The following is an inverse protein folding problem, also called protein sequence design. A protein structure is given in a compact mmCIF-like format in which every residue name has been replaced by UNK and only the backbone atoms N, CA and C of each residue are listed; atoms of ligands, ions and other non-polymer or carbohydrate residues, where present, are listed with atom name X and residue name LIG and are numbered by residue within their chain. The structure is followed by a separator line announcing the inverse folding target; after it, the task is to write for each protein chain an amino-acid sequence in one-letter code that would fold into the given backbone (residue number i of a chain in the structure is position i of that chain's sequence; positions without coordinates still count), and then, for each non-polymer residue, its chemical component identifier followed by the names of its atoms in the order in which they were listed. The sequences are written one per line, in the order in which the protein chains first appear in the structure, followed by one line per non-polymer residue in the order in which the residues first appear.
data_IF_490764331360
#
_entry.id   IF_490764331360
#
_cell.length_a   1.000
_cell.length_b   1.000
_cell.length_c   1.000
_cell.angle_alpha   90.00
_cell.angle_beta   90.00
_cell.angle_gamma   90.00
#
_symmetry.space_group_name_H-M   'P 1'
#
loop_
_entity.id
_entity.type
_entity.pdbx_description
1 polymer ?
#
# COMPACT_ATOMS: atom_id res chain seq x y z
N UNK A 1 53.56 39.34 32.70
CA UNK A 1 52.49 39.21 32.64
C UNK A 1 52.08 38.51 31.72
N UNK A 2 53.20 38.24 30.25
CA UNK A 2 52.65 38.28 28.74
C UNK A 2 51.31 37.33 28.17
N UNK A 3 50.89 38.02 28.05
CA UNK A 3 48.57 37.97 27.47
C UNK A 3 49.54 36.99 26.07
N UNK A 4 49.25 35.67 25.51
CA UNK A 4 49.37 35.21 24.09
C UNK A 4 48.39 35.41 24.13
N UNK A 5 48.25 36.04 22.98
CA UNK A 5 47.51 36.35 21.59
C UNK A 5 47.20 34.69 20.51
N UNK A 6 46.64 34.20 20.84
CA UNK A 6 46.21 33.39 20.09
C UNK A 6 45.48 33.82 18.27
N UNK A 7 46.69 33.45 17.71
CA UNK A 7 45.70 33.92 16.21
C UNK A 7 44.46 33.26 15.91
N UNK A 8 43.37 34.45 15.61
CA UNK A 8 42.03 34.60 15.36
C UNK A 8 41.77 33.79 13.98
N UNK A 9 42.87 33.86 13.18
CA UNK A 9 42.56 32.50 12.13
C UNK A 9 43.18 31.26 12.56
N UNK A 10 43.11 30.89 13.55
CA UNK A 10 43.26 29.38 13.88
C UNK A 10 41.82 28.91 14.51
N UNK A 11 40.88 29.79 15.22
CA UNK A 11 39.78 29.32 15.49
C UNK A 11 38.66 28.85 13.87
N UNK A 12 39.09 30.18 12.97
CA UNK A 12 38.69 29.90 11.59
C UNK A 12 38.97 28.67 11.18
N UNK A 13 39.87 28.46 10.87
CA UNK A 13 40.27 26.61 10.08
C UNK A 13 39.73 25.68 10.61
N UNK A 14 39.49 25.64 12.40
CA UNK A 14 38.89 24.63 13.11
C UNK A 14 37.24 24.47 13.10
N UNK A 15 36.90 25.88 12.83
CA UNK A 15 35.22 25.71 12.68
C UNK A 15 35.06 25.10 11.26
N UNK A 16 35.89 25.59 10.24
CA UNK A 16 35.72 24.94 8.83
C UNK A 16 36.17 23.42 8.85
N UNK A 17 37.00 22.89 9.38
CA UNK A 17 37.11 21.72 9.77
C UNK A 17 36.14 20.93 10.08
N UNK A 18 35.39 21.20 11.43
CA UNK A 18 33.96 21.07 11.96
C UNK A 18 33.02 21.11 11.20
N UNK A 19 32.92 21.90 10.31
CA UNK A 19 31.65 21.66 9.21
C UNK A 19 31.89 20.92 8.17
N UNK A 20 32.64 21.04 7.76
CA UNK A 20 33.28 19.72 6.71
C UNK A 20 32.77 18.44 7.09
N UNK A 21 32.89 18.35 8.59
CA UNK A 21 33.12 17.13 8.73
C UNK A 21 31.50 16.63 8.91
N UNK A 22 30.53 17.76 9.62
CA UNK A 22 29.56 17.56 9.97
C UNK A 22 28.71 17.31 8.19
N UNK A 23 28.58 18.53 7.52
CA UNK A 23 28.74 17.83 6.02
C UNK A 23 28.97 16.42 5.26
N UNK A 24 30.00 16.11 5.82
CA UNK A 24 30.44 15.02 4.70
C UNK A 24 29.56 13.75 5.70
N UNK A 25 29.54 14.13 7.06
CA UNK A 25 28.64 12.87 8.08
C UNK A 25 26.75 12.98 7.34
N UNK A 26 26.44 14.22 7.10
CA UNK A 26 25.18 14.31 6.30
C UNK A 26 24.91 13.43 5.01
N UNK A 27 26.14 14.07 3.94
CA UNK A 27 26.02 13.47 2.88
C UNK A 27 26.33 11.52 2.99
N UNK A 28 26.95 11.21 3.79
CA UNK A 28 27.23 9.85 3.84
C UNK A 28 25.59 9.23 4.29
N UNK A 29 25.19 9.50 5.45
CA UNK A 29 23.73 9.34 5.79
C UNK A 29 23.00 9.31 4.68
N UNK A 30 22.61 10.72 4.21
CA UNK A 30 22.13 10.66 2.71
C UNK A 30 22.19 9.80 2.00
N UNK A 31 22.98 9.33 1.35
CA UNK A 31 23.80 8.10 0.54
C UNK A 31 23.22 6.86 0.93
N UNK A 32 23.79 6.68 1.80
CA UNK A 32 23.08 5.31 2.26
C UNK A 32 21.68 5.13 2.91
N UNK A 33 20.84 5.87 3.23
CA UNK A 33 19.40 5.82 3.27
C UNK A 33 18.88 5.46 1.73
N UNK A 34 19.25 6.96 0.74
CA UNK A 34 18.53 6.21 -1.12
C UNK A 34 19.23 5.17 -1.38
N UNK A 35 20.33 4.12 -0.86
CA UNK A 35 20.90 3.06 -1.19
C UNK A 35 20.09 1.86 -0.79
N UNK A 36 19.64 2.67 0.59
CA UNK A 36 19.28 0.75 1.09
C UNK A 36 17.88 1.34 0.56
N UNK A 37 16.92 2.07 0.34
CA UNK A 37 15.30 2.32 -0.18
C UNK A 37 15.60 2.00 -1.82
N UNK A 38 16.55 1.79 -2.27
CA UNK A 38 16.43 1.53 -3.65
C UNK A 38 16.60 -0.27 -3.97
N UNK A 39 17.43 -1.03 -2.69
CA UNK A 39 17.56 -2.12 -2.96
C UNK A 39 16.59 -2.72 -1.74
N UNK A 40 15.17 -2.54 -1.40
CA UNK A 40 13.87 -3.04 -0.76
C UNK A 40 13.12 -3.93 -1.70
N UNK A 41 14.04 -4.86 -2.06
CA UNK A 41 13.45 -5.79 -3.04
C UNK A 41 12.33 -7.00 -2.02
N UNK A 42 12.37 -6.48 -0.82
CA UNK A 42 11.60 -7.01 0.23
C UNK A 42 10.04 -7.07 0.23
N UNK A 43 9.73 -6.27 -1.07
CA UNK A 43 8.27 -6.16 -1.58
C UNK A 43 7.60 -7.05 -2.44
N UNK A 44 8.24 -8.18 -2.81
CA UNK A 44 8.92 -8.82 -4.11
C UNK A 44 7.87 -10.64 -2.99
N UNK A 45 8.38 -10.53 -2.12
CA UNK A 45 7.78 -12.08 -1.26
C UNK A 45 6.36 -12.37 -0.39
N UNK A 46 6.10 -10.73 0.03
CA UNK A 46 5.07 -10.97 0.41
C UNK A 46 3.48 -12.08 -0.15
N UNK A 47 3.52 -12.47 -0.98
CA UNK A 47 2.44 -13.09 -2.20
C UNK A 47 2.43 -14.71 -1.52
N UNK A 48 1.59 -14.64 -0.66
CA UNK A 48 0.86 -16.07 0.07
C UNK A 48 0.72 -16.79 -1.52
N UNK A 49 1.02 -18.26 -1.60
CA UNK A 49 0.35 -18.94 -2.58
C UNK A 49 -1.02 -18.53 -2.50
N UNK A 50 -1.23 -18.03 -3.65
CA UNK A 50 -2.65 -17.56 -4.40
C UNK A 50 -2.96 -17.85 -5.36
N UNK A 51 -4.11 -18.28 -6.16
CA UNK A 51 -4.28 -18.24 -7.85
C UNK A 51 -4.05 -16.86 -8.42
N UNK A 52 -4.30 -15.57 -7.38
CA UNK A 52 -4.12 -14.49 -8.29
C UNK A 52 -2.76 -14.38 -8.47
N UNK A 53 -1.64 -14.26 -7.67
CA UNK A 53 0.33 -14.41 -7.63
C UNK A 53 0.34 -13.52 -8.65
N UNK A 54 0.29 -14.72 -9.97
CA UNK A 54 1.04 -14.25 -10.96
C UNK A 54 0.16 -13.22 -11.87
N UNK A 55 -0.96 -12.44 -11.61
CA UNK A 55 -1.74 -11.62 -11.73
C UNK A 55 -1.19 -10.09 -10.88
N UNK A 56 -0.08 -10.24 -10.14
CA UNK A 56 -0.03 -8.94 -9.15
C UNK A 56 1.35 -8.46 -9.93
N UNK A 57 0.80 -6.93 -10.57
CA UNK A 57 1.91 -6.14 -10.96
C UNK A 57 2.61 -5.26 -9.63
N UNK A 58 3.59 -4.59 -9.53
CA UNK A 58 3.75 -3.98 -8.52
C UNK A 58 4.64 -2.60 -9.43
N UNK A 59 3.81 -1.49 -9.14
CA UNK A 59 3.95 -0.47 -9.74
C UNK A 59 4.68 0.61 -8.51
N UNK A 60 5.53 1.24 -8.89
CA UNK A 60 5.97 2.54 -8.20
C UNK A 60 4.73 3.96 -8.76
N UNK A 61 3.72 4.36 -8.13
CA UNK A 61 2.58 5.20 -7.74
C UNK A 61 3.26 6.76 -7.10
N UNK A 62 3.68 7.83 -7.52
CA UNK A 62 3.65 9.20 -6.78
C UNK A 62 2.51 9.68 -6.77
N UNK A 63 2.05 9.64 -5.23
CA UNK A 63 0.70 10.75 -5.25
C UNK A 63 1.09 12.21 -5.11
N UNK A 64 0.88 13.02 -5.46
CA UNK A 64 0.55 14.67 -5.17
C UNK A 64 -0.08 14.97 -4.10
N UNK A 65 -0.17 16.10 -3.49
CA UNK A 65 -1.05 16.57 -2.45
C UNK A 65 -2.25 17.04 -3.23
N UNK A 66 -2.01 17.21 -5.00
CA UNK A 66 -2.88 17.68 -5.80
C UNK A 66 -3.93 16.61 -6.75
N UNK A 67 -3.09 15.27 -6.31
CA UNK A 67 -3.65 14.40 -7.00
C UNK A 67 -5.44 13.94 -6.17
N UNK A 68 -6.13 14.33 -7.14
CA UNK A 68 -7.73 13.92 -6.98
C UNK A 68 -7.80 12.49 -7.24
N UNK A 69 -7.43 11.74 -6.44
CA UNK A 69 -7.61 9.93 -6.51
C UNK A 69 -9.18 9.80 -6.68
N UNK A 70 -9.50 10.70 -5.84
CA UNK A 70 -11.17 10.40 -5.54
C UNK A 70 -12.22 11.40 -6.82
N UNK A 71 -11.70 11.97 -7.51
CA UNK A 71 -12.11 13.22 -8.51
C UNK A 71 -12.37 12.08 -10.08
N UNK A 72 -11.33 10.69 -10.47
CA UNK A 72 -11.22 10.40 -11.42
C UNK A 72 -12.19 8.73 -11.51
N UNK A 73 -12.22 8.36 -10.18
CA UNK A 73 -12.83 6.89 -10.10
C UNK A 73 -14.30 6.71 -10.40
N UNK A 74 -14.54 5.92 -11.26
CA UNK A 74 -16.30 5.76 -11.24
C UNK A 74 -17.21 4.97 -9.63
N UNK A 75 -15.73 4.45 -8.93
CA UNK A 75 -16.33 3.53 -7.75
C UNK A 75 -16.48 4.73 -6.10
N UNK A 76 -16.11 6.05 -6.92
CA UNK A 76 -16.70 7.36 -5.78
C UNK A 76 -17.54 8.24 -6.30
N UNK A 77 -17.85 9.06 -4.99
CA UNK A 77 -19.44 10.16 -5.26
C UNK A 77 -20.42 10.22 -4.59
N UNK A 78 -21.47 10.83 -5.52
CA UNK A 78 -22.63 10.70 -4.39
C UNK A 78 -23.45 9.54 -5.04
N UNK A 79 -24.51 9.11 -4.31
CA UNK A 79 -25.01 7.93 -4.84
C UNK A 79 -25.59 7.73 -6.09
N UNK A 80 -25.68 7.02 -7.03
CA UNK A 80 -26.26 7.34 -8.17
C UNK A 80 -26.38 5.87 -9.03
N UNK A 81 -27.53 5.38 -9.53
CA UNK A 81 -27.52 4.19 -10.35
C UNK A 81 -26.55 3.56 -10.95
N UNK A 82 -25.28 4.58 -11.48
CA UNK A 82 -24.18 4.28 -12.35
C UNK A 82 -22.65 4.12 -11.52
N UNK A 83 -23.29 4.70 -10.29
CA UNK A 83 -22.30 3.61 -9.35
C UNK A 83 -22.51 2.55 -8.65
N UNK A 84 -24.12 2.46 -8.58
CA UNK A 84 -24.32 1.32 -7.69
C UNK A 84 -24.00 0.04 -9.16
N UNK A 85 -24.20 0.10 -10.42
CA UNK A 85 -23.89 -0.80 -11.38
C UNK A 85 -22.27 -0.65 -11.46
N UNK A 86 -21.56 -0.21 -11.55
CA UNK A 86 -19.99 -0.02 -10.96
C UNK A 86 -19.78 -1.31 -9.89
N UNK A 87 -19.94 -1.14 -9.48
CA UNK A 87 -19.90 -1.51 -7.65
C UNK A 87 -20.78 -3.20 -7.97
N UNK A 88 -21.67 -3.03 -8.39
CA UNK A 88 -22.17 -4.68 -8.73
C UNK A 88 -21.46 -5.19 -9.51
N UNK A 89 -20.93 -4.89 -11.23
CA UNK A 89 -20.18 -5.54 -11.97
C UNK A 89 -18.70 -6.02 -10.91
N UNK A 90 -18.43 -4.97 -10.66
CA UNK A 90 -16.67 -5.41 -9.58
C UNK A 90 -17.13 -6.68 -8.76
N UNK A 91 -17.86 -6.54 -8.58
CA UNK A 91 -17.82 -7.41 -7.11
C UNK A 91 -18.46 -8.60 -7.80
N UNK A 92 -19.26 -8.74 -8.74
CA UNK A 92 -20.08 -10.51 -9.34
C UNK A 92 -19.16 -11.36 -9.42
N UNK A 93 -18.19 -11.28 -9.84
CA UNK A 93 -16.73 -12.13 -9.46
C UNK A 93 -15.98 -12.19 -8.33
N UNK A 94 -16.25 -12.09 -7.58
CA UNK A 94 -16.04 -12.65 -6.28
C UNK A 94 -16.02 -14.06 -5.75
N UNK A 95 -16.70 -14.71 -5.75
CA UNK A 95 -17.02 -16.36 -6.47
C UNK A 95 -16.57 -16.67 -6.80
N UNK A 96 -15.01 -17.79 -6.89
CA UNK A 96 -14.08 -18.34 -7.99
C UNK A 96 -14.15 -20.27 -7.30
N UNK A 97 -13.87 -20.98 -8.09
CA UNK A 97 -14.09 -22.22 -7.91
C UNK A 97 -11.96 -22.29 -7.68
N UNK A 98 -11.81 -22.74 -6.31
CA UNK A 98 -10.17 -22.73 -6.30
C UNK A 98 -10.27 -24.23 -6.27
N UNK A 99 -8.91 -24.55 -6.76
CA UNK A 99 -8.15 -26.43 -7.34
C UNK A 99 -7.81 -26.32 -6.05
N UNK A 100 -7.87 -28.01 -5.88
CA UNK A 100 -7.79 -28.44 -4.22
C UNK A 100 -6.08 -28.44 -3.72
N UNK A 101 -5.16 -28.13 -4.75
CA UNK A 101 -3.66 -27.64 -4.42
C UNK A 101 -3.79 -26.23 -3.43
N UNK A 102 -4.57 -25.27 -3.64
CA UNK A 102 -4.76 -24.45 -3.05
C UNK A 102 -4.69 -24.58 -1.36
N UNK A 103 -6.08 -25.14 -1.71
CA UNK A 103 -6.82 -26.03 0.22
C UNK A 103 -5.91 -26.67 0.40
N UNK A 104 -5.31 -27.79 -0.13
CA UNK A 104 -4.16 -28.22 0.24
C UNK A 104 -2.69 -28.03 0.62
N UNK A 105 -2.13 -27.05 0.34
CA UNK A 105 -1.08 -25.78 0.49
C UNK A 105 -1.69 -24.99 1.66
N UNK A 106 -3.07 -24.58 2.33
CA UNK A 106 -3.54 -24.12 3.12
C UNK A 106 -3.54 -24.65 4.40
N UNK A 107 -3.65 -25.99 4.25
CA UNK A 107 -4.44 -27.13 5.13
C UNK A 107 -5.64 -26.90 5.98
N UNK A 108 -6.20 -26.48 4.96
CA UNK A 108 -8.06 -26.22 5.55
C UNK A 108 -8.81 -27.07 4.54
N UNK A 109 -8.33 -28.11 4.31
CA UNK A 109 -9.48 -29.41 3.80
C UNK A 109 -10.64 -29.67 4.63
N UNK A 110 -10.44 -29.86 5.83
CA UNK A 110 -11.87 -29.92 7.05
C UNK A 110 -12.76 -28.78 6.49
N UNK A 111 -12.32 -27.34 6.09
CA UNK A 111 -13.39 -26.57 6.66
C UNK A 111 -13.91 -25.89 5.19
N UNK A 112 -12.98 -26.19 4.39
CA UNK A 112 -13.19 -26.15 2.72
C UNK A 112 -14.65 -26.35 2.19
N UNK A 113 -15.11 -25.72 1.18
CA UNK A 113 -16.70 -26.10 1.04
C UNK A 113 -16.18 -26.68 -0.61
N UNK A 114 -16.77 -28.08 -1.07
CA UNK A 114 -16.72 -28.57 -2.15
C UNK A 114 -17.51 -28.31 -3.10
N UNK A 115 -17.33 -28.14 -4.02
CA UNK A 115 -18.36 -28.02 -5.56
C UNK A 115 -18.87 -29.16 -5.52
N UNK A 116 -20.07 -29.82 -5.75
CA UNK A 116 -21.12 -30.80 -6.06
C UNK A 116 -20.36 -31.92 -7.04
N UNK A 117 -19.90 -31.54 -8.28
CA UNK A 117 -19.42 -31.63 -9.42
C UNK A 117 -17.71 -32.64 -8.93
N UNK A 118 -17.13 -31.98 -7.82
CA UNK A 118 -15.83 -32.62 -7.64
C UNK A 118 -15.01 -31.58 -7.82
N UNK A 119 -15.30 -30.42 -8.95
CA UNK A 119 -14.31 -29.91 -9.68
C UNK A 119 -13.20 -29.00 -8.60
N UNK A 120 -13.57 -28.59 -7.42
CA UNK A 120 -12.85 -28.13 -6.58
C UNK A 120 -13.57 -27.38 -5.80
N UNK A 121 -12.69 -26.24 -4.96
CA UNK A 121 -13.57 -25.56 -3.45
C UNK A 121 -14.00 -24.36 -3.65
N UNK A 122 -15.13 -23.76 -3.31
CA UNK A 122 -15.40 -22.51 -3.50
C UNK A 122 -14.85 -21.68 -2.69
N UNK A 123 -14.38 -20.35 -3.13
CA UNK A 123 -13.58 -19.50 -2.15
C UNK A 123 -13.90 -18.39 -2.87
N UNK A 124 -13.12 -17.38 -2.16
CA UNK A 124 -12.79 -15.46 -2.59
C UNK A 124 -12.20 -14.94 -2.37
N UNK A 125 -11.47 -14.55 -3.17
CA UNK A 125 -10.01 -13.50 -3.24
C UNK A 125 -10.08 -12.05 -1.66
N UNK A 126 -8.99 -12.11 -1.05
CA UNK A 126 -9.41 -11.15 0.18
C UNK A 126 -9.42 -9.86 -0.50
N UNK A 127 -8.97 -9.58 -1.22
CA UNK A 127 -9.34 -8.07 -2.46
C UNK A 127 -11.12 -7.69 -1.93
N UNK A 128 -11.62 -9.32 -2.59
CA UNK A 128 -12.56 -9.27 -2.56
C UNK A 128 -13.81 -8.89 -1.39
N UNK A 129 -13.01 -9.38 -0.13
CA UNK A 129 -14.00 -9.56 1.15
C UNK A 129 -13.83 -7.64 1.77
N UNK A 130 -12.47 -7.59 1.46
CA UNK A 130 -12.18 -6.09 1.98
C UNK A 130 -13.21 -4.98 0.89
N UNK A 131 -13.47 -5.30 -0.04
CA UNK A 131 -14.29 -4.48 -0.77
C UNK A 131 -15.73 -4.23 -0.69
N UNK A 132 -16.26 -5.98 -0.46
CA UNK A 132 -17.55 -6.09 -0.06
C UNK A 132 -17.90 -5.12 1.13
N UNK A 133 -17.60 -5.25 2.42
CA UNK A 133 -17.16 -4.30 3.34
C UNK A 133 -17.62 -2.53 3.08
N UNK A 134 -16.67 -2.30 1.98
CA UNK A 134 -16.53 -1.00 1.93
C UNK A 134 -17.84 -0.55 0.42
N UNK A 135 -18.30 -1.35 0.37
CA UNK A 135 -19.66 -1.40 -0.56
C UNK A 135 -21.15 -1.32 0.50
N UNK A 136 -20.84 -2.10 2.14
CA UNK A 136 -21.59 -2.27 2.94
C UNK A 136 -21.90 -0.72 3.48
N UNK A 137 -20.24 -0.39 3.70
CA UNK A 137 -20.65 1.20 4.64
C UNK A 137 -21.39 2.12 3.42
N UNK A 138 -20.51 1.79 2.33
CA UNK A 138 -21.87 3.03 1.53
C UNK A 138 -22.82 2.96 1.09
N UNK A 139 -23.47 1.80 1.40
CA UNK A 139 -24.99 1.37 0.90
C UNK A 139 -25.88 1.95 2.29
N UNK A 140 -25.14 1.22 3.64
CA UNK A 140 -25.77 2.04 4.59
C UNK A 140 -25.71 3.12 5.27
N UNK A 141 -24.56 4.30 4.81
CA UNK A 141 -24.68 5.46 4.93
C UNK A 141 -25.37 6.28 3.90
N UNK A 142 -25.90 5.96 3.17
CA UNK A 142 -26.86 6.25 2.15
C UNK A 142 -27.94 6.86 2.90
N UNK A 143 -28.25 6.64 3.95
CA UNK A 143 -29.57 7.14 5.21
C UNK A 143 -28.78 8.46 5.31
N UNK A 144 -29.50 9.60 4.49
CA UNK A 144 -28.91 11.36 4.60
C UNK A 144 -27.92 11.63 4.77
N UNK A 145 -28.02 12.80 3.92
CA UNK A 145 -26.89 14.16 3.51
C UNK A 145 -25.20 13.80 4.30
N UNK A 146 -24.98 12.61 4.15
CA UNK A 146 -23.54 12.59 4.99
C UNK A 146 -22.80 11.54 3.90
N UNK A 147 -22.25 11.83 2.79
CA UNK A 147 -20.83 11.60 2.34
C UNK A 147 -19.83 12.31 3.77
N UNK A 148 -19.51 11.33 4.63
CA UNK A 148 -18.75 11.80 5.72
C UNK A 148 -17.80 10.64 5.81
N UNK A 149 -16.95 10.80 4.21
CA UNK A 149 -16.18 10.35 4.74
C UNK A 149 -14.84 11.37 3.87
N UNK A 150 -14.51 12.37 4.26
CA UNK A 150 -13.44 13.44 4.31
C UNK A 150 -12.22 12.78 5.60
N UNK A 151 -11.48 12.14 5.20
CA UNK A 151 -10.38 11.79 5.95
C UNK A 151 -9.90 13.23 5.68
N UNK A 152 -10.00 14.52 7.09
CA UNK A 152 -8.45 15.32 7.14
C UNK A 152 -7.33 14.56 7.43
#
# INVERSE_FOLDING_TARGET
MGQRYQPWWQHGRLLLVIHGIIIAGYVAVLTAVVHRRSHDSHRRNCVSSSPAAEAIRWEIHKFTLEDRVQDHGGFSGRPSPQLDRAWHDLLNYENIILEPEYIEALGRQDIAVAVPEGSGYLGTLNVYRELHCLKTICETTRVGNCCLLVLR
#
